data_IF_920549693015
#
_entry.id   IF_920549693015
#
_cell.length_a   1.000
_cell.length_b   1.000
_cell.length_c   1.000
_cell.angle_alpha   90.00
_cell.angle_beta   90.00
_cell.angle_gamma   90.00
#
_symmetry.space_group_name_H-M   'P 1'
#
loop_
_entity.id
_entity.type
_entity.pdbx_description
1 polymer ?
#
# COMPACT_ATOMS: atom_id res chain seq x y z
N UNK A 1 42.89 -31.03 10.68
CA UNK A 1 41.45 -30.15 11.38
C UNK A 1 41.18 -28.95 11.23
N UNK A 2 41.93 -28.10 11.60
CA UNK A 2 41.95 -26.50 11.34
C UNK A 2 41.22 -26.09 10.46
N UNK A 3 41.63 -26.79 8.71
CA UNK A 3 41.32 -26.08 7.33
C UNK A 3 39.24 -26.90 7.50
N UNK A 4 38.71 -27.70 7.70
CA UNK A 4 37.47 -28.36 7.73
C UNK A 4 36.32 -26.82 8.55
N UNK A 5 37.21 -26.61 9.35
CA UNK A 5 36.19 -25.26 10.36
C UNK A 5 36.12 -24.03 9.61
N UNK A 6 37.38 -23.71 9.00
CA UNK A 6 37.52 -22.04 8.29
C UNK A 6 36.54 -22.22 7.33
N UNK A 7 36.80 -23.40 6.53
CA UNK A 7 35.95 -23.78 5.20
C UNK A 7 34.60 -23.43 5.58
N UNK A 8 34.16 -24.29 6.51
CA UNK A 8 32.70 -24.65 6.81
C UNK A 8 32.00 -23.11 7.47
N UNK A 9 33.31 -22.00 8.38
CA UNK A 9 32.27 -20.87 9.14
C UNK A 9 32.32 -19.55 7.62
N UNK A 10 33.16 -19.87 6.52
CA UNK A 10 33.13 -19.26 5.28
C UNK A 10 31.62 -19.64 4.39
N UNK A 11 31.46 -21.32 4.57
CA UNK A 11 29.87 -21.31 3.63
C UNK A 11 28.79 -20.88 4.66
N UNK A 12 29.11 -20.95 6.26
CA UNK A 12 27.88 -20.88 6.83
C UNK A 12 27.52 -19.42 7.36
N UNK A 13 28.41 -18.59 7.05
CA UNK A 13 28.64 -16.86 7.20
C UNK A 13 26.85 -16.31 6.34
N UNK A 14 27.12 -16.76 5.26
CA UNK A 14 26.14 -16.03 3.97
C UNK A 14 24.72 -16.54 4.59
N UNK A 15 24.86 -17.69 4.66
CA UNK A 15 23.32 -18.53 5.19
C UNK A 15 23.26 -17.90 6.13
N UNK A 16 23.87 -17.96 7.68
CA UNK A 16 23.24 -17.51 9.07
C UNK A 16 23.10 -15.80 8.33
N UNK A 17 23.94 -15.07 8.01
CA UNK A 17 23.00 -13.35 7.43
C UNK A 17 21.63 -13.46 6.79
N UNK A 18 21.60 -14.27 5.63
CA UNK A 18 20.35 -14.78 4.86
C UNK A 18 19.55 -14.70 6.17
N UNK A 19 19.37 -15.39 7.02
CA UNK A 19 18.22 -15.98 7.71
C UNK A 19 18.10 -15.12 8.75
N UNK A 20 19.12 -14.02 9.47
CA UNK A 20 19.17 -12.91 10.58
C UNK A 20 18.29 -12.39 9.55
N UNK A 21 18.95 -11.91 8.48
CA UNK A 21 18.40 -10.47 8.10
C UNK A 21 16.77 -10.52 7.37
N UNK A 22 16.73 -11.94 7.56
CA UNK A 22 14.64 -11.90 7.32
C UNK A 22 14.08 -12.23 8.40
N UNK A 23 14.57 -12.25 9.42
CA UNK A 23 14.13 -12.24 10.75
C UNK A 23 13.78 -11.05 11.21
N UNK A 24 14.97 -10.24 11.12
CA UNK A 24 14.51 -8.16 11.04
C UNK A 24 13.64 -7.80 9.83
N UNK A 25 13.69 -8.08 8.61
CA UNK A 25 12.67 -7.46 7.68
C UNK A 25 11.76 -6.49 7.95
N UNK A 26 10.93 -7.57 8.98
CA UNK A 26 9.58 -6.51 9.36
C UNK A 26 10.28 -4.98 10.33
N UNK A 27 11.05 -4.75 10.84
CA UNK A 27 11.35 -3.59 11.59
C UNK A 27 11.40 -2.53 10.50
N UNK A 28 11.28 -2.86 8.70
CA UNK A 28 11.79 -1.77 7.95
C UNK A 28 10.08 -1.48 7.44
N UNK A 29 9.16 -2.20 7.55
CA UNK A 29 8.03 -2.01 7.43
C UNK A 29 7.36 -1.23 8.38
N UNK A 30 8.23 -1.97 9.43
CA UNK A 30 7.03 -0.91 11.13
C UNK A 30 7.91 0.12 10.66
N UNK A 31 8.89 0.68 10.68
CA UNK A 31 9.96 2.05 10.74
C UNK A 31 9.08 3.40 9.40
N UNK A 32 8.97 2.37 8.24
CA UNK A 32 7.96 3.28 7.35
C UNK A 32 6.42 3.64 7.63
N UNK A 33 5.62 2.33 8.22
CA UNK A 33 4.43 2.63 8.96
C UNK A 33 5.04 3.91 10.04
N UNK A 34 5.93 3.78 11.25
CA UNK A 34 6.11 4.82 11.84
C UNK A 34 6.81 6.36 11.50
N UNK A 35 7.20 6.57 10.04
CA UNK A 35 7.09 7.47 9.65
C UNK A 35 6.06 8.10 9.04
N UNK A 36 4.98 7.30 8.30
CA UNK A 36 3.75 7.80 8.22
C UNK A 36 3.35 8.35 9.55
N UNK A 37 2.94 7.46 10.67
CA UNK A 37 2.08 7.83 11.34
C UNK A 37 2.12 9.53 12.47
N UNK A 38 3.53 9.55 12.03
CA UNK A 38 4.47 10.96 12.80
C UNK A 38 4.46 11.88 11.70
N UNK A 39 4.07 11.58 10.54
CA UNK A 39 3.77 12.93 9.32
C UNK A 39 5.34 13.30 8.50
N UNK A 40 6.31 12.06 8.80
CA UNK A 40 7.38 12.56 8.56
C UNK A 40 8.08 13.27 7.53
N UNK A 41 7.06 12.27 6.21
CA UNK A 41 7.41 12.88 4.71
C UNK A 41 6.38 14.42 4.51
N UNK A 42 5.35 14.63 5.05
CA UNK A 42 5.09 16.10 4.85
C UNK A 42 5.59 16.93 5.41
N UNK A 43 6.21 16.59 6.76
CA UNK A 43 7.08 17.47 7.73
C UNK A 43 8.56 17.94 7.07
N UNK A 44 9.20 16.86 6.30
CA UNK A 44 10.17 16.94 5.71
C UNK A 44 9.85 17.92 4.03
N UNK A 45 8.89 17.70 3.23
CA UNK A 45 8.25 18.03 2.33
C UNK A 45 7.75 19.18 2.74
N UNK A 46 7.47 20.00 3.62
CA UNK A 46 6.94 21.49 4.21
C UNK A 46 8.08 22.10 4.30
N UNK A 47 9.06 21.83 4.60
CA UNK A 47 10.48 22.62 4.82
C UNK A 47 10.84 23.08 3.64
N UNK A 48 10.89 21.98 2.70
CA UNK A 48 10.67 22.67 1.43
C UNK A 48 12.56 22.92 0.54
N UNK A 49 13.11 22.14 1.63
CA UNK A 49 14.84 22.24 1.62
C UNK A 49 15.87 21.26 2.57
N UNK A 50 17.02 20.52 2.11
CA UNK A 50 17.33 19.64 3.31
C UNK A 50 17.06 19.59 4.56
N UNK A 51 16.37 19.21 5.34
CA UNK A 51 15.94 19.58 6.25
C UNK A 51 16.49 19.10 7.59
N UNK A 52 17.51 19.81 8.38
CA UNK A 52 17.87 19.39 9.48
C UNK A 52 17.63 18.28 10.71
N UNK A 53 18.46 17.89 11.00
CA UNK A 53 17.76 16.37 12.12
C UNK A 53 17.36 17.19 13.09
N UNK A 54 17.57 18.36 13.57
CA UNK A 54 17.65 19.36 14.76
C UNK A 54 16.15 19.86 14.45
N UNK A 55 15.67 20.42 13.38
CA UNK A 55 14.49 21.04 12.95
C UNK A 55 13.51 19.86 12.54
N UNK A 56 14.07 18.81 11.58
CA UNK A 56 13.07 17.80 12.14
C UNK A 56 12.82 17.51 13.67
N UNK A 57 13.59 16.83 14.67
CA UNK A 57 13.08 16.42 16.04
C UNK A 57 12.36 17.33 16.39
N UNK A 58 12.19 19.23 16.41
CA UNK A 58 11.66 19.83 16.50
C UNK A 58 9.75 20.30 16.35
N UNK A 59 9.60 19.72 14.84
CA UNK A 59 8.57 19.40 14.30
C UNK A 59 7.53 18.18 13.98
N UNK A 60 8.06 17.74 15.07
CA UNK A 60 7.54 16.35 15.17
C UNK A 60 6.87 16.17 16.45
N UNK A 61 5.70 15.58 16.56
CA UNK A 61 5.00 15.14 17.94
C UNK A 61 5.07 14.25 18.89
N UNK A 62 6.33 14.12 19.32
CA UNK A 62 6.95 13.28 20.07
C UNK A 62 7.30 13.33 21.52
N UNK A 63 7.65 12.43 22.69
CA UNK A 63 8.26 13.34 24.06
C UNK A 63 9.84 13.35 23.84
N UNK A 64 9.66 14.70 24.48
CA UNK A 64 11.49 14.92 24.53
C UNK A 64 12.66 13.90 24.87
N UNK A 65 11.92 13.02 25.79
CA UNK A 65 13.28 11.85 26.28
C UNK A 65 13.38 10.79 25.17
N UNK A 66 12.57 10.86 23.72
CA UNK A 66 12.72 10.23 22.38
C UNK A 66 13.33 11.06 21.85
N UNK A 67 13.37 11.73 21.97
CA UNK A 67 14.02 13.03 20.48
C UNK A 67 15.25 11.73 20.14
N UNK A 68 16.18 11.67 21.05
CA UNK A 68 17.72 10.72 20.68
C UNK A 68 16.91 9.62 19.42
N UNK A 69 16.12 8.99 19.57
CA UNK A 69 15.53 7.98 18.53
C UNK A 69 15.56 7.98 17.03
N UNK A 70 15.11 9.91 17.27
CA UNK A 70 14.46 9.74 15.82
C UNK A 70 16.37 9.54 14.63
N UNK A 71 17.23 10.66 15.28
CA UNK A 71 18.12 9.65 14.28
C UNK A 71 18.74 8.14 13.86
N UNK A 72 17.95 7.47 14.47
CA UNK A 72 18.12 5.88 14.45
C UNK A 72 17.09 5.89 13.30
N UNK A 73 15.36 5.66 13.66
CA UNK A 73 14.57 5.50 12.88
C UNK A 73 15.15 6.28 11.21
N UNK A 74 15.36 7.66 11.12
CA UNK A 74 15.89 8.52 10.18
C UNK A 74 17.23 7.35 9.21
N UNK A 75 18.14 6.87 10.32
CA UNK A 75 19.32 6.02 9.64
C UNK A 75 18.79 4.77 8.92
N UNK A 76 17.47 4.03 9.47
CA UNK A 76 17.07 2.67 9.00
C UNK A 76 15.75 3.08 8.02
N UNK A 77 15.50 4.36 7.60
CA UNK A 77 14.58 4.78 6.76
C UNK A 77 15.70 5.02 5.16
N UNK A 78 16.77 5.64 5.55
CA UNK A 78 17.69 6.52 4.58
C UNK A 78 18.63 4.92 4.12
N UNK A 79 19.21 3.71 4.80
CA UNK A 79 19.60 2.83 4.34
C UNK A 79 18.74 1.78 4.18
N UNK A 80 17.98 1.26 4.61
CA UNK A 80 17.19 -0.21 4.74
C UNK A 80 15.88 0.27 3.75
N UNK A 81 14.88 1.32 4.05
CA UNK A 81 14.33 1.66 2.75
C UNK A 81 14.18 2.52 2.22
N UNK A 82 15.49 2.89 1.82
CA UNK A 82 15.40 3.66 0.89
C UNK A 82 14.62 5.33 0.88
N UNK A 83 14.35 4.93 1.67
CA UNK A 83 12.58 6.42 1.35
C UNK A 83 13.62 7.51 1.75
N UNK A 84 14.98 8.40 2.19
CA UNK A 84 15.08 9.46 2.21
C UNK A 84 16.88 9.35 1.96
N UNK A 85 16.76 10.63 1.43
CA UNK A 85 18.55 10.82 1.00
C UNK A 85 18.99 11.75 2.07
N UNK A 86 20.09 11.53 2.26
CA UNK A 86 21.17 11.96 3.32
C UNK A 86 22.00 12.51 2.91
N UNK A 87 22.55 14.02 3.20
CA UNK A 87 23.30 14.92 3.19
C UNK A 87 23.82 15.12 4.07
N UNK A 88 25.20 14.57 4.23
CA UNK A 88 26.25 14.97 5.52
C UNK A 88 26.67 16.62 5.14
N UNK A 89 26.51 17.80 6.46
CA UNK A 89 27.18 19.12 6.38
C UNK A 89 28.08 18.84 7.49
N UNK A 90 29.11 19.65 7.92
CA UNK A 90 30.11 19.87 8.55
C UNK A 90 29.23 20.14 10.25
N UNK A 91 27.79 20.67 9.98
CA UNK A 91 27.17 20.48 11.55
C UNK A 91 26.54 19.87 11.73
N UNK A 92 25.61 18.97 10.83
CA UNK A 92 24.06 18.11 11.82
C UNK A 92 23.98 17.45 9.97
N UNK A 93 23.75 16.33 10.31
CA UNK A 93 22.91 15.61 8.82
C UNK A 93 21.29 16.11 8.83
N UNK A 94 21.44 16.24 7.41
CA UNK A 94 19.79 16.88 6.87
C UNK A 94 19.59 15.48 5.74
N UNK A 95 17.98 15.48 5.85
CA UNK A 95 16.98 14.43 5.10
C UNK A 95 16.67 15.54 4.01
N UNK A 96 16.50 14.47 2.90
CA UNK A 96 16.04 15.11 1.56
C UNK A 96 14.72 13.49 0.97
N UNK A 97 13.59 14.12 0.36
CA UNK A 97 13.03 13.23 -0.09
C UNK A 97 13.38 13.03 -1.23
N UNK A 98 13.14 11.30 -1.35
CA UNK A 98 13.37 10.44 -1.92
C UNK A 98 12.03 9.95 -3.26
N UNK A 99 12.02 10.39 -4.50
CA UNK A 99 11.23 9.87 -5.31
C UNK A 99 10.42 8.77 -4.56
N UNK A 100 10.81 8.00 -4.16
CA UNK A 100 9.85 6.43 -3.07
C UNK A 100 9.61 7.13 -1.56
N UNK A 101 9.98 8.15 -1.46
CA UNK A 101 9.12 8.70 -0.17
C UNK A 101 8.01 9.90 -0.03
N UNK A 102 8.33 10.73 -1.82
CA UNK A 102 7.60 11.32 -1.82
C UNK A 102 6.00 10.75 -2.15
N UNK A 103 6.06 9.14 -2.80
CA UNK A 103 4.83 8.53 -2.34
C UNK A 103 4.45 8.32 -1.69
N UNK A 104 4.73 9.00 -0.32
CA UNK A 104 4.35 8.78 1.37
C UNK A 104 3.78 10.18 1.95
N UNK A 105 3.53 10.99 0.56
CA UNK A 105 2.87 12.20 1.18
C UNK A 105 1.45 12.38 0.81
N UNK A 106 0.84 12.52 2.47
CA UNK A 106 -0.68 12.45 2.05
C UNK A 106 -1.63 12.72 0.80
N UNK A 107 -0.71 14.31 0.20
CA UNK A 107 -1.55 14.70 -0.61
C UNK A 107 -1.18 14.35 -2.03
N UNK A 108 -0.06 13.43 -2.06
CA UNK A 108 0.25 13.27 -3.17
C UNK A 108 -1.15 12.55 -4.03
N UNK A 109 -0.64 12.51 -5.65
CA UNK A 109 -1.71 11.44 -6.28
C UNK A 109 -1.89 10.62 -5.86
N UNK A 110 -0.44 10.14 -6.28
CA UNK A 110 -0.17 8.33 -6.00
C UNK A 110 0.59 8.05 -4.55
N UNK A 111 -0.49 8.74 -3.55
CA UNK A 111 0.27 8.31 -2.52
C UNK A 111 0.05 6.86 -1.90
N UNK A 112 0.99 6.15 -1.46
CA UNK A 112 0.90 4.98 -1.27
C UNK A 112 0.75 4.87 0.41
N UNK A 113 0.55 5.71 0.87
CA UNK A 113 0.66 5.76 2.56
C UNK A 113 -0.75 5.30 3.11
N UNK A 114 -2.06 5.43 2.40
CA UNK A 114 -3.06 4.43 2.38
C UNK A 114 -3.22 3.34 2.73
N UNK A 115 -2.51 2.59 1.62
CA UNK A 115 -1.74 1.25 0.78
C UNK A 115 -1.04 0.85 2.27
N UNK A 116 -0.04 1.25 2.82
CA UNK A 116 1.03 0.34 3.92
C UNK A 116 -0.16 0.95 5.14
N UNK A 117 -1.07 2.27 5.39
CA UNK A 117 -1.79 1.94 6.52
C UNK A 117 -2.73 0.60 6.64
N UNK A 118 -3.33 -0.12 5.64
CA UNK A 118 -4.22 -1.17 5.71
C UNK A 118 -2.95 -2.52 5.21
N UNK A 119 -2.44 -2.45 4.96
CA UNK A 119 -1.33 -3.64 4.87
C UNK A 119 -0.63 -3.85 6.26
N UNK A 120 -0.34 -2.79 6.88
CA UNK A 120 0.24 -3.11 8.13
C UNK A 120 -0.66 -2.38 9.36
N UNK A 121 -2.16 -2.51 8.96
CA UNK A 121 -3.03 -2.59 9.84
C UNK A 121 -2.51 -3.81 11.07
N UNK A 122 -3.26 -3.34 12.54
CA UNK A 122 -3.03 -4.41 13.45
C UNK A 122 -3.58 -5.99 13.36
N UNK A 123 -5.12 -5.76 12.37
CA UNK A 123 -5.62 -7.13 12.19
C UNK A 123 -4.96 -8.09 11.05
N UNK A 124 -4.54 -7.01 10.43
CA UNK A 124 -3.80 -7.99 8.60
C UNK A 124 -2.43 -8.48 9.71
N UNK A 125 -1.45 -7.90 10.46
CA UNK A 125 -0.19 -8.20 11.29
C UNK A 125 -0.63 -9.69 11.76
N UNK A 126 -1.76 -9.32 12.47
CA UNK A 126 -2.23 -10.39 13.52
C UNK A 126 -2.46 -11.66 12.75
N UNK A 127 -3.29 -11.86 11.50
CA UNK A 127 -3.14 -12.30 10.28
C UNK A 127 -1.98 -13.25 10.16
N UNK A 128 -0.80 -12.42 9.72
CA UNK A 128 0.10 -13.37 9.59
C UNK A 128 0.60 -14.22 10.40
N UNK A 129 0.35 -13.66 11.46
CA UNK A 129 0.85 -14.35 12.78
C UNK A 129 -0.15 -16.08 13.11
N UNK A 130 -0.89 -16.01 12.16
CA UNK A 130 -1.79 -17.52 12.26
C UNK A 130 -1.73 -18.62 10.81
N UNK A 131 -0.30 -18.09 10.24
CA UNK A 131 -0.24 -18.93 8.91
C UNK A 131 -0.23 -20.21 9.47
N UNK A 132 0.75 -20.61 10.45
CA UNK A 132 1.17 -21.89 11.10
C UNK A 132 -0.29 -22.92 11.69
N UNK A 133 -1.42 -22.09 12.07
CA UNK A 133 -2.30 -22.25 12.83
C UNK A 133 -3.58 -22.46 11.67
N UNK A 134 -3.79 -21.64 10.74
CA UNK A 134 -4.24 -21.69 9.70
C UNK A 134 -4.65 -22.95 8.60
N UNK A 135 -2.93 -23.16 8.31
CA UNK A 135 -2.73 -24.58 8.05
C UNK A 135 -3.16 -25.74 8.39
N UNK A 136 -3.36 -25.58 9.76
CA UNK A 136 -4.09 -27.03 10.12
C UNK A 136 -5.28 -26.93 10.65
N UNK A 137 -6.26 -26.11 10.13
CA UNK A 137 -7.65 -25.56 10.34
C UNK A 137 -8.15 -25.94 9.35
N UNK A 138 -9.70 -25.45 8.93
CA UNK A 138 -10.45 -25.54 7.86
C UNK A 138 -11.16 -23.81 7.63
N UNK A 139 -10.08 -23.19 8.04
CA UNK A 139 -10.90 -22.07 8.44
C UNK A 139 -10.38 -21.63 6.61
N UNK A 140 -11.33 -20.50 6.09
CA UNK A 140 -10.70 -20.17 4.60
C UNK A 140 -9.52 -19.26 4.69
N UNK A 141 -9.11 -18.53 5.65
CA UNK A 141 -8.38 -17.93 5.52
C UNK A 141 -6.98 -17.48 6.87
N UNK A 142 -5.73 -16.99 7.10
CA UNK A 142 -5.51 -17.09 8.12
C UNK A 142 -6.35 -15.34 8.48
N UNK A 143 -6.44 -14.68 7.72
CA UNK A 143 -7.47 -13.61 8.32
C UNK A 143 -8.78 -13.80 9.32
N UNK A 144 -9.77 -15.23 8.51
CA UNK A 144 -10.31 -15.63 9.22
C UNK A 144 -10.13 -16.20 10.61
N UNK A 145 -8.83 -16.91 10.64
CA UNK A 145 -8.33 -17.71 11.97
C UNK A 145 -8.31 -16.56 12.79
N UNK A 146 -7.49 -15.30 12.45
CA UNK A 146 -7.18 -14.55 13.27
C UNK A 146 -8.35 -13.27 13.95
N UNK A 147 -9.72 -13.31 12.99
CA UNK A 147 -10.67 -12.56 13.58
C UNK A 147 -12.02 -12.80 13.63
N UNK A 148 -12.02 -14.11 12.83
CA UNK A 148 -13.77 -15.09 13.15
C UNK A 148 -14.44 -14.75 11.75
N UNK A 149 -13.99 -13.75 10.90
CA UNK A 149 -14.76 -12.61 9.69
C UNK A 149 -13.67 -12.57 8.26
N UNK A 150 -14.50 -13.21 7.75
CA UNK A 150 -13.79 -12.43 5.90
C UNK A 150 -13.33 -11.25 6.02
N UNK A 151 -12.09 -10.86 5.44
CA UNK A 151 -11.39 -9.79 5.30
C UNK A 151 -12.38 -8.42 4.90
N UNK A 152 -13.67 -8.92 3.84
CA UNK A 152 -14.46 -7.64 3.50
C UNK A 152 -16.05 -7.81 4.39
N UNK A 153 -15.99 -8.74 5.01
CA UNK A 153 -17.44 -8.41 6.61
C UNK A 153 -16.52 -7.84 7.60
N UNK A 154 -15.40 -7.95 7.69
CA UNK A 154 -14.68 -6.55 8.82
C UNK A 154 -14.53 -5.69 8.36
N UNK A 155 -14.37 -5.40 7.20
CA UNK A 155 -13.93 -3.78 6.36
C UNK A 155 -15.64 -3.34 6.80
N UNK A 156 -16.86 -4.21 6.19
CA UNK A 156 -17.85 -3.31 6.13
C UNK A 156 -18.41 -3.48 7.70
N UNK A 157 -17.86 -3.50 8.94
CA UNK A 157 -18.33 -3.89 9.73
C UNK A 157 -17.16 -2.78 11.01
N UNK A 158 -16.12 -1.89 9.96
CA UNK A 158 -15.34 -0.96 11.20
C UNK A 158 -15.57 0.13 9.36
N UNK A 159 -15.86 0.60 9.58
CA UNK A 159 -16.15 2.35 8.76
C UNK A 159 -14.73 3.02 8.39
N UNK A 160 -14.06 3.22 9.60
CA UNK A 160 -12.85 3.41 9.92
C UNK A 160 -11.58 3.31 8.75
N UNK A 161 -11.85 1.29 8.72
CA UNK A 161 -10.89 0.24 8.30
C UNK A 161 -11.26 0.33 6.90
N UNK A 162 -12.36 0.33 6.24
CA UNK A 162 -12.94 0.66 5.08
C UNK A 162 -12.98 1.61 4.25
N UNK A 163 -13.13 2.92 4.78
CA UNK A 163 -12.21 4.14 4.31
C UNK A 163 -10.98 4.30 4.08
N UNK A 164 -10.13 3.90 4.82
CA UNK A 164 -8.74 3.24 4.39
C UNK A 164 -8.15 2.64 3.14
N UNK A 165 -9.27 1.38 3.25
CA UNK A 165 -9.02 0.23 2.32
C UNK A 165 -9.52 1.02 0.67
N UNK A 166 -10.71 1.46 0.91
CA UNK A 166 -11.28 2.10 -0.31
C UNK A 166 -10.11 3.36 -0.87
N UNK A 167 -9.57 4.35 -0.03
CA UNK A 167 -8.81 5.26 -0.67
C UNK A 167 -7.14 4.79 -1.00
N UNK A 168 -7.24 3.52 -0.43
CA UNK A 168 -5.59 2.95 -0.56
C UNK A 168 -6.02 2.23 -2.00
N UNK A 169 -6.95 1.42 -2.20
CA UNK A 169 -7.56 1.35 -3.68
C UNK A 169 -7.51 1.95 -4.65
N UNK A 170 -8.44 3.13 -4.22
CA UNK A 170 -8.32 4.13 -5.36
C UNK A 170 -6.95 4.57 -5.92
N UNK A 171 -6.19 5.34 -4.82
CA UNK A 171 -5.21 6.01 -5.04
C UNK A 171 -4.10 4.64 -5.83
N UNK A 172 -4.17 3.42 -5.82
CA UNK A 172 -3.56 2.50 -6.16
C UNK A 172 -3.77 2.36 -7.37
N UNK A 173 -4.97 2.29 -7.95
CA UNK A 173 -5.98 2.17 -9.32
C UNK A 173 -5.70 3.58 -9.92
N UNK A 174 -5.09 4.54 -9.03
CA UNK A 174 -4.93 5.75 -10.49
C UNK A 174 -3.56 5.48 -11.63
N UNK A 175 -2.72 4.96 -10.43
CA UNK A 175 -1.63 4.41 -11.18
C UNK A 175 -1.40 3.99 -12.07
N UNK A 176 -2.21 2.68 -11.85
CA UNK A 176 -2.13 1.59 -12.36
C UNK A 176 -3.02 1.90 -13.98
N UNK A 177 -3.81 2.36 -13.62
CA UNK A 177 -4.79 2.65 -14.88
C UNK A 177 -4.22 3.72 -15.81
N UNK A 178 -3.26 4.82 -15.07
CA UNK A 178 -2.28 5.18 -16.07
C UNK A 178 -1.86 4.67 -17.10
N UNK A 179 -0.83 3.75 -16.47
CA UNK A 179 0.17 2.60 -17.19
C UNK A 179 -0.72 1.61 -18.31
N UNK A 180 -1.89 1.32 -17.75
CA UNK A 180 -2.93 0.47 -18.49
C UNK A 180 -3.67 1.28 -19.74
N UNK A 181 -3.80 2.22 -19.46
CA UNK A 181 -4.29 3.03 -20.92
C UNK A 181 -2.88 3.42 -21.65
N UNK A 182 -1.94 3.87 -20.76
CA UNK A 182 -0.49 4.40 -21.72
C UNK A 182 -0.41 2.83 -23.04
N UNK A 183 -0.37 1.54 -21.83
CA UNK A 183 0.68 0.35 -22.43
C UNK A 183 -0.46 -0.37 -23.12
N UNK A 184 -1.49 -0.46 -23.26
CA UNK A 184 -3.15 -1.59 -23.16
C UNK A 184 -3.87 -0.92 -23.83
N UNK A 185 -4.10 0.33 -24.66
CA UNK A 185 -4.78 0.80 -24.85
C UNK A 185 -5.43 -0.26 -25.92
N UNK A 186 -4.69 -1.19 -26.98
CA UNK A 186 -5.32 -1.92 -27.88
C UNK A 186 -6.24 -2.99 -27.34
N UNK A 187 -6.24 -3.10 -26.30
CA UNK A 187 -7.05 -4.59 -25.34
C UNK A 187 -8.72 -3.71 -25.02
N UNK A 188 -8.68 -2.14 -25.63
CA UNK A 188 -9.83 -1.18 -24.86
C UNK A 188 -10.44 -1.08 -26.66
N UNK A 189 -9.62 -0.90 -27.94
CA UNK A 189 -10.23 -0.89 -29.24
C UNK A 189 -11.13 -1.85 -29.98
N UNK A 190 -12.47 -1.33 -30.34
CA UNK A 190 -13.46 -2.15 -30.87
C UNK A 190 -14.41 -2.77 -29.52
N UNK A 191 -14.36 -2.41 -28.40
CA UNK A 191 -15.34 -3.00 -27.65
C UNK A 191 -16.00 -2.13 -27.73
N UNK A 192 -17.84 -2.19 -27.53
CA UNK A 192 -18.96 -0.94 -27.18
C UNK A 192 -19.07 -1.43 -25.64
N UNK A 193 -18.83 -2.14 -24.98
CA UNK A 193 -19.22 -2.53 -23.33
C UNK A 193 -18.00 -3.24 -22.55
N UNK A 194 -17.94 -3.07 -21.27
CA UNK A 194 -16.82 -3.41 -20.15
C UNK A 194 -17.47 -3.19 -19.51
N UNK A 195 -17.19 -4.50 -18.28
CA UNK A 195 -17.60 -4.34 -16.86
C UNK A 195 -16.67 -4.67 -16.18
N UNK A 196 -15.99 -3.33 -15.15
CA UNK A 196 -15.05 -3.50 -13.77
C UNK A 196 -15.37 -4.35 -12.73
N UNK A 197 -15.53 -5.48 -12.74
CA UNK A 197 -15.92 -6.52 -11.83
C UNK A 197 -15.33 -6.44 -10.02
N UNK A 198 -15.57 -5.77 -9.14
CA UNK A 198 -14.95 -5.64 -8.13
C UNK A 198 -14.54 -3.91 -8.31
N UNK A 199 -14.86 -3.36 -9.06
CA UNK A 199 -14.90 -1.91 -9.78
C UNK A 199 -14.61 -0.67 -8.68
N UNK A 200 -14.93 -1.11 -6.87
CA UNK A 200 -15.34 -0.12 -5.94
C UNK A 200 -15.99 1.17 -6.11
N UNK A 201 -15.20 2.70 -6.02
CA UNK A 201 -15.52 3.65 -6.61
C UNK A 201 -15.70 4.05 -8.24
N UNK A 202 -15.07 2.87 -8.72
CA UNK A 202 -14.86 3.08 -10.46
C UNK A 202 -14.10 4.29 -10.99
N UNK A 203 -12.95 3.94 -10.06
CA UNK A 203 -11.54 4.67 -10.52
C UNK A 203 -11.02 4.39 -11.98
N UNK A 204 -10.75 2.91 -12.11
CA UNK A 204 -10.53 2.52 -13.49
C UNK A 204 -11.60 3.05 -14.61
N UNK A 205 -12.66 2.17 -14.11
CA UNK A 205 -13.79 2.33 -15.06
C UNK A 205 -13.81 3.82 -15.78
N UNK A 206 -14.11 4.80 -15.21
CA UNK A 206 -13.06 6.30 -15.40
C UNK A 206 -12.62 6.76 -15.88
N UNK A 207 -11.33 6.00 -16.00
CA UNK A 207 -10.28 6.76 -16.56
C UNK A 207 -10.61 5.95 -17.86
N UNK A 208 -10.52 4.49 -18.06
CA UNK A 208 -10.82 3.99 -19.85
C UNK A 208 -11.97 4.94 -20.15
N UNK A 209 -13.23 4.87 -19.45
CA UNK A 209 -14.47 5.73 -20.48
C UNK A 209 -13.75 7.14 -20.56
N UNK A 210 -12.96 7.69 -19.93
CA UNK A 210 -12.52 9.00 -20.04
C UNK A 210 -11.68 9.06 -21.58
N UNK A 211 -10.63 8.08 -21.89
CA UNK A 211 -9.98 7.45 -22.76
C UNK A 211 -10.68 7.17 -24.08
N UNK A 212 -11.06 6.53 -24.04
CA UNK A 212 -12.41 5.81 -25.02
C UNK A 212 -14.02 5.57 -24.76
N UNK A 213 -14.39 7.35 -25.21
CA UNK A 213 -15.63 8.06 -24.71
C UNK A 213 -16.80 7.21 -25.72
N UNK A 214 -16.41 6.25 -26.44
CA UNK A 214 -17.25 5.54 -27.33
C UNK A 214 -17.49 4.36 -26.61
N UNK A 215 -16.82 3.89 -25.59
CA UNK A 215 -16.95 2.15 -24.76
C UNK A 215 -17.99 2.88 -23.15
N UNK A 216 -19.14 1.69 -23.13
CA UNK A 216 -19.97 1.68 -22.18
C UNK A 216 -19.16 0.91 -21.26
N UNK A 217 -18.89 1.89 -20.00
CA UNK A 217 -18.25 1.43 -18.81
C UNK A 217 -19.45 0.69 -17.80
N UNK A 218 -19.52 -0.45 -17.40
CA UNK A 218 -20.23 -0.71 -15.74
C UNK A 218 -19.38 -0.99 -14.88
N UNK A 219 -19.28 -0.07 -13.45
CA UNK A 219 -19.05 -1.08 -12.65
C UNK A 219 -19.58 -1.74 -12.01
N UNK A 220 -18.86 -3.08 -11.15
CA UNK A 220 -19.69 -3.81 -10.82
C UNK A 220 -19.40 -3.81 -9.32
N UNK A 221 -19.99 -4.39 -8.60
CA UNK A 221 -19.04 -4.27 -6.88
C UNK A 221 -20.31 -4.49 -5.73
N UNK A 222 -20.05 -4.86 -4.43
CA UNK A 222 -21.30 -5.26 -3.71
C UNK A 222 -22.34 -4.13 -3.53
N UNK A 223 -23.37 -4.22 -3.48
CA UNK A 223 -24.73 -3.10 -3.25
C UNK A 223 -23.84 -1.87 -2.45
N UNK A 224 -23.42 -2.19 -1.51
CA UNK A 224 -23.05 -1.23 -0.44
C UNK A 224 -21.83 -0.27 -0.55
N UNK A 225 -21.28 -0.81 -1.77
CA UNK A 225 -19.79 -0.25 -2.13
C UNK A 225 -20.18 1.11 -3.11
N UNK A 226 -21.38 0.58 -4.40
CA UNK A 226 -22.01 1.56 -4.82
C UNK A 226 -23.58 2.10 -4.84
N UNK A 227 -23.92 1.84 -3.44
CA UNK A 227 -25.33 2.98 -2.75
C UNK A 227 -25.47 4.42 -3.19
N UNK A 228 -24.12 5.09 -3.16
CA UNK A 228 -24.09 6.40 -3.26
C UNK A 228 -23.28 6.80 -4.42
N UNK A 229 -23.36 5.84 -5.72
CA UNK A 229 -22.32 6.66 -6.58
C UNK A 229 -23.55 6.82 -7.64
N UNK A 230 -23.17 7.78 -7.78
CA UNK A 230 -24.15 8.32 -9.14
C UNK A 230 -23.49 7.90 -11.19
N UNK A 231 -24.05 7.74 -11.20
CA UNK A 231 -24.12 7.57 -12.93
C UNK A 231 -23.38 8.94 -13.88
N UNK A 232 -22.40 8.41 -14.18
CA UNK A 232 -21.70 9.66 -15.63
C UNK A 232 -21.86 9.04 -16.61
N UNK A 233 -22.09 9.91 -17.97
CA UNK A 233 -22.73 9.58 -18.88
C UNK A 233 -22.23 8.39 -20.02
N UNK A 234 -21.14 7.82 -19.67
CA UNK A 234 -20.34 6.15 -20.10
C UNK A 234 -20.06 5.60 -19.20
N UNK A 235 -20.32 5.80 -17.83
CA UNK A 235 -20.10 4.92 -16.63
C UNK A 235 -21.42 4.79 -15.75
N UNK A 236 -21.70 3.22 -15.58
CA UNK A 236 -22.78 3.21 -14.87
C UNK A 236 -22.24 2.59 -13.81
N UNK A 237 -23.36 2.28 -12.39
CA UNK A 237 -23.27 1.39 -10.97
C UNK A 237 -24.15 0.07 -11.14
N UNK A 238 -23.66 -0.75 -10.81
CA UNK A 238 -24.44 -1.84 -10.50
C UNK A 238 -23.86 -2.66 -9.42
N UNK A 239 -25.16 -3.02 -8.57
CA UNK A 239 -24.56 -3.66 -7.35
C UNK A 239 -25.17 -5.02 -7.10
N UNK A 240 -24.23 -5.69 -6.81
CA UNK A 240 -24.75 -7.44 -7.38
C UNK A 240 -23.47 -8.17 -6.30
N UNK A 241 -23.58 -9.28 -6.72
CA UNK A 241 -22.65 -10.63 -6.01
C UNK A 241 -21.90 -11.20 -7.48
N UNK A 242 -20.83 -11.01 -7.62
CA UNK A 242 -19.50 -11.75 -8.95
C UNK A 242 -20.14 -13.41 -8.69
N UNK A 243 -19.93 -13.26 -8.04
CA UNK A 243 -20.24 -15.11 -7.53
C UNK A 243 -21.75 -15.60 -7.86
N UNK A 244 -22.72 -15.14 -8.10
CA UNK A 244 -24.22 -15.19 -8.63
C UNK A 244 -24.43 -14.53 -9.82
N UNK A 245 -23.92 -13.56 -10.60
CA UNK A 245 -24.42 -13.09 -12.07
C UNK A 245 -23.19 -11.81 -12.21
N UNK A 246 -22.71 -11.87 -12.84
CA UNK A 246 -22.02 -10.63 -13.55
C UNK A 246 -22.91 -9.64 -15.04
N UNK A 247 -22.74 -8.63 -15.16
CA UNK A 247 -23.63 -8.07 -16.16
C UNK A 247 -23.13 -8.34 -17.53
N UNK A 248 -24.30 -8.95 -18.44
CA UNK A 248 -23.85 -9.22 -19.74
C UNK A 248 -23.23 -7.55 -20.43
N UNK A 249 -21.87 -7.81 -21.12
CA UNK A 249 -21.31 -7.07 -21.87
C UNK A 249 -20.01 -7.96 -22.81
N UNK A 250 -19.34 -6.95 -23.74
CA UNK A 250 -18.05 -7.31 -24.40
C UNK A 250 -17.13 -8.01 -23.65
N UNK A 251 -16.84 -7.25 -23.03
CA UNK A 251 -15.43 -7.73 -21.94
C UNK A 251 -15.52 -7.93 -20.35
N UNK A 252 -14.84 -8.55 -19.59
CA UNK A 252 -14.96 -8.45 -18.35
C UNK A 252 -13.16 -8.38 -17.57
N UNK A 253 -13.33 -7.06 -17.06
CA UNK A 253 -12.02 -6.52 -16.40
C UNK A 253 -11.94 -6.97 -14.88
N UNK A 254 -11.08 -7.60 -14.54
CA UNK A 254 -11.11 -8.04 -12.87
C UNK A 254 -9.55 -7.53 -12.65
N UNK A 255 -9.14 -6.62 -11.37
CA UNK A 255 -7.82 -6.36 -11.47
C UNK A 255 -7.59 -6.97 -10.25
#
# INVERSE_FOLDING_TARGET
MESHSKEHVTKLLPAYTHVDDHSLRFINSMTLKCAIDLSIPDVVHKYGQPMPLSQLIASLPIHPSKACFIHRLMRILTHSAQSYGRIEEEQEVRYVLTDASKLLLKDHPLSMSPLMQVTLDSSVIKSCCQFSTWLINDDPTPFHTATGMTYFDYAKRDPKFNDVYNDAMAKETRFVSSVVIEKGKGVFEGLESLVDVGGGTGTMAKAIAKSFPQLNCIVFDQPHVVANLQKTENVKYVGGDMFEAIPSTDSIMLK
#
